data_IF_650664817064
#
_entry.id   IF_650664817064
#
_cell.length_a   1.000
_cell.length_b   1.000
_cell.length_c   1.000
_cell.angle_alpha   90.00
_cell.angle_beta   90.00
_cell.angle_gamma   90.00
#
_symmetry.space_group_name_H-M   'P 1'
#
loop_
_entity.id
_entity.type
_entity.pdbx_description
1 polymer ?
2 water ?
#
# COMPACT_ATOMS: atom_id res chain seq x y z
N UNK A 18 18.78 -39.69 2.97
CA UNK A 18 19.98 -39.10 3.56
C UNK A 18 20.41 -37.79 2.87
N UNK A 19 19.98 -37.59 1.62
CA UNK A 19 20.27 -36.37 0.88
C UNK A 19 19.03 -35.53 0.65
N UNK A 20 17.92 -35.86 1.32
CA UNK A 20 16.66 -35.14 1.22
C UNK A 20 16.52 -34.14 2.36
N UNK A 21 15.80 -33.05 2.10
CA UNK A 21 15.60 -32.03 3.12
C UNK A 21 15.01 -32.63 4.39
N UNK A 22 15.60 -32.27 5.54
CA UNK A 22 15.07 -32.62 6.86
C UNK A 22 15.48 -31.52 7.83
N UNK A 23 14.52 -31.00 8.59
CA UNK A 23 14.84 -29.94 9.53
C UNK A 23 13.83 -29.94 10.67
N UNK A 24 14.10 -29.10 11.66
CA UNK A 24 13.21 -28.85 12.77
C UNK A 24 13.30 -27.37 13.15
N UNK A 25 12.16 -26.75 13.45
CA UNK A 25 12.14 -25.36 13.90
C UNK A 25 10.87 -25.13 14.70
N UNK A 26 10.83 -23.97 15.37
CA UNK A 26 9.67 -23.59 16.17
C UNK A 26 8.46 -23.33 15.28
N UNK A 27 7.28 -23.71 15.78
CA UNK A 27 6.06 -23.69 14.95
C UNK A 27 5.68 -22.27 14.53
N UNK A 28 5.71 -21.32 15.47
CA UNK A 28 5.21 -19.99 15.14
C UNK A 28 6.04 -19.35 14.03
N UNK A 29 7.35 -19.58 14.02
CA UNK A 29 8.22 -18.99 13.01
C UNK A 29 7.94 -19.59 11.63
N UNK A 30 7.91 -20.93 11.57
CA UNK A 30 7.53 -21.64 10.34
C UNK A 30 6.15 -21.19 9.86
N UNK A 31 5.17 -21.15 10.76
CA UNK A 31 3.82 -20.74 10.36
C UNK A 31 3.81 -19.33 9.78
N UNK A 32 4.52 -18.40 10.42
CA UNK A 32 4.57 -17.03 9.92
C UNK A 32 5.25 -16.93 8.57
N UNK A 33 6.38 -17.63 8.41
CA UNK A 33 7.13 -17.56 7.16
C UNK A 33 6.30 -18.09 6.00
N UNK A 34 5.71 -19.27 6.17
CA UNK A 34 4.91 -19.88 5.10
C UNK A 34 3.70 -19.01 4.77
N UNK A 35 3.01 -18.51 5.78
CA UNK A 35 1.80 -17.73 5.47
C UNK A 35 2.15 -16.41 4.77
N UNK A 36 3.26 -15.75 5.16
CA UNK A 36 3.66 -14.54 4.45
C UNK A 36 3.95 -14.82 2.98
N UNK A 37 4.61 -15.94 2.68
CA UNK A 37 4.92 -16.29 1.30
C UNK A 37 3.66 -16.76 0.57
N UNK A 38 2.80 -17.53 1.24
CA UNK A 38 1.66 -18.13 0.57
C UNK A 38 0.48 -17.18 0.39
N UNK A 39 0.43 -16.06 1.12
CA UNK A 39 -0.59 -15.05 0.87
C UNK A 39 -0.54 -14.58 -0.59
N UNK A 40 0.67 -14.33 -1.11
CA UNK A 40 0.82 -13.87 -2.49
C UNK A 40 0.35 -14.90 -3.52
N UNK A 41 0.32 -16.20 -3.16
CA UNK A 41 0.10 -17.28 -4.12
C UNK A 41 -1.26 -17.23 -4.78
N UNK A 42 -1.40 -17.86 -5.96
CA UNK A 42 -2.71 -17.93 -6.63
C UNK A 42 -3.46 -19.22 -6.35
N UNK A 43 -4.76 -19.11 -6.06
CA UNK A 43 -5.60 -20.28 -5.84
C UNK A 43 -6.05 -20.91 -7.15
N UNK A 44 -6.29 -20.08 -8.18
CA UNK A 44 -6.55 -20.55 -9.53
C UNK A 44 -5.24 -20.51 -10.31
N UNK A 45 -4.48 -21.61 -10.32
CA UNK A 45 -3.16 -21.57 -10.96
C UNK A 45 -3.19 -22.10 -12.38
N UNK A 46 -2.71 -21.30 -13.34
CA UNK A 46 -2.52 -21.78 -14.70
C UNK A 46 -1.69 -23.05 -14.67
N UNK A 47 -0.38 -22.89 -14.47
CA UNK A 47 0.46 -24.04 -14.13
C UNK A 47 0.18 -24.46 -12.69
N UNK A 48 -0.06 -25.74 -12.42
CA UNK A 48 -0.38 -26.14 -11.04
C UNK A 48 0.77 -25.90 -10.08
N UNK A 49 2.02 -25.91 -10.57
CA UNK A 49 3.16 -25.72 -9.69
C UNK A 49 3.14 -24.34 -9.06
N UNK A 50 2.46 -23.37 -9.68
CA UNK A 50 2.48 -22.01 -9.16
C UNK A 50 1.76 -21.87 -7.82
N UNK A 51 1.02 -22.89 -7.38
CA UNK A 51 0.43 -22.92 -6.05
C UNK A 51 1.37 -23.51 -5.00
N UNK A 52 2.58 -23.91 -5.38
CA UNK A 52 3.50 -24.45 -4.41
C UNK A 52 4.38 -23.38 -3.80
N UNK A 53 4.99 -23.70 -2.66
CA UNK A 53 6.06 -22.90 -2.11
C UNK A 53 7.34 -23.75 -2.06
N UNK A 54 8.45 -23.13 -2.42
CA UNK A 54 9.75 -23.76 -2.37
C UNK A 54 10.28 -23.70 -0.95
N UNK A 55 10.81 -24.83 -0.47
CA UNK A 55 11.42 -24.93 0.85
C UNK A 55 12.85 -25.40 0.65
N UNK A 56 13.82 -24.58 1.07
CA UNK A 56 15.24 -24.87 0.87
C UNK A 56 15.99 -24.77 2.20
N UNK A 57 16.68 -25.84 2.56
CA UNK A 57 17.39 -25.89 3.84
C UNK A 57 18.89 -25.95 3.66
N UNK A 58 19.60 -25.21 4.53
CA UNK A 58 21.06 -25.13 4.52
C UNK A 58 21.56 -24.20 5.63
N UNK A 59 22.63 -24.61 6.32
CA UNK A 59 23.45 -23.73 7.17
C UNK A 59 22.62 -23.05 8.26
N UNK A 60 21.91 -23.86 9.04
CA UNK A 60 21.11 -23.38 10.16
C UNK A 60 20.08 -22.33 9.74
N UNK A 61 19.54 -22.46 8.53
CA UNK A 61 18.47 -21.59 8.09
C UNK A 61 17.58 -22.20 7.03
N UNK A 62 16.29 -21.89 7.10
CA UNK A 62 15.29 -22.39 6.16
C UNK A 62 14.80 -21.23 5.30
N UNK A 63 14.78 -21.44 3.99
CA UNK A 63 14.36 -20.42 3.03
C UNK A 63 13.09 -20.88 2.32
N UNK A 64 12.10 -20.00 2.29
CA UNK A 64 10.76 -20.31 1.78
C UNK A 64 10.44 -19.29 0.69
N UNK A 65 10.12 -19.77 -0.51
CA UNK A 65 10.03 -18.94 -1.70
C UNK A 65 8.73 -19.18 -2.45
N UNK A 66 8.16 -18.09 -2.98
CA UNK A 66 6.99 -18.15 -3.84
C UNK A 66 7.13 -17.20 -5.02
N UNK A 67 6.64 -17.60 -6.18
CA UNK A 67 6.70 -16.78 -7.38
C UNK A 67 5.43 -16.98 -8.19
N UNK A 68 4.89 -15.88 -8.73
CA UNK A 68 3.74 -16.03 -9.64
C UNK A 68 3.93 -15.32 -10.98
N UNK A 69 5.12 -14.77 -11.23
CA UNK A 69 5.57 -14.13 -12.48
C UNK A 69 5.50 -12.62 -12.35
N UNK A 70 4.62 -12.15 -11.46
CA UNK A 70 4.50 -10.73 -11.15
C UNK A 70 5.17 -10.35 -9.83
N UNK A 71 4.86 -11.05 -8.75
CA UNK A 71 5.45 -10.81 -7.44
C UNK A 71 6.16 -12.08 -6.98
N UNK A 72 7.37 -11.94 -6.44
CA UNK A 72 8.09 -13.04 -5.82
C UNK A 72 8.32 -12.68 -4.36
N UNK A 73 8.41 -13.69 -3.52
CA UNK A 73 8.61 -13.46 -2.09
C UNK A 73 9.44 -14.59 -1.51
N UNK A 74 10.40 -14.22 -0.66
CA UNK A 74 11.30 -15.14 -0.02
C UNK A 74 11.49 -14.72 1.42
N UNK A 75 11.62 -15.70 2.31
CA UNK A 75 11.89 -15.44 3.72
C UNK A 75 12.84 -16.50 4.22
N UNK A 76 13.80 -16.09 5.05
CA UNK A 76 14.71 -17.01 5.71
C UNK A 76 14.45 -16.95 7.20
N UNK A 77 14.25 -18.11 7.82
CA UNK A 77 14.11 -18.15 9.28
C UNK A 77 15.12 -19.17 9.78
N UNK A 78 15.63 -19.02 11.00
CA UNK A 78 16.52 -20.05 11.54
C UNK A 78 15.79 -21.37 11.70
N UNK A 79 16.54 -22.45 11.50
CA UNK A 79 16.01 -23.79 11.68
C UNK A 79 17.16 -24.76 11.92
N UNK A 80 16.86 -25.87 12.57
CA UNK A 80 17.88 -26.89 12.82
C UNK A 80 17.90 -27.80 11.60
N UNK A 81 18.70 -27.44 10.61
CA UNK A 81 18.75 -28.22 9.38
C UNK A 81 19.61 -29.44 9.65
N UNK A 82 18.98 -30.62 9.66
CA UNK A 82 19.69 -31.87 9.88
C UNK A 82 20.17 -32.49 8.58
N UNK A 83 19.68 -32.01 7.45
CA UNK A 83 20.11 -32.46 6.14
C UNK A 83 19.60 -31.42 5.15
N UNK A 84 20.36 -31.10 4.11
CA UNK A 84 19.96 -30.03 3.21
C UNK A 84 19.18 -30.51 1.99
N UNK A 85 18.38 -29.61 1.46
CA UNK A 85 17.71 -29.89 0.21
C UNK A 85 16.62 -28.89 -0.08
N UNK A 86 15.85 -29.22 -1.10
CA UNK A 86 14.80 -28.35 -1.55
C UNK A 86 13.60 -29.21 -1.94
N UNK A 87 12.40 -28.74 -1.58
CA UNK A 87 11.17 -29.43 -1.93
C UNK A 87 10.08 -28.39 -2.22
N UNK A 88 9.12 -28.78 -3.03
CA UNK A 88 8.00 -27.95 -3.43
C UNK A 88 6.73 -28.58 -2.90
N UNK A 89 5.99 -27.87 -2.04
CA UNK A 89 4.72 -28.37 -1.50
C UNK A 89 3.65 -27.28 -1.56
N UNK A 90 2.40 -27.72 -1.44
CA UNK A 90 1.24 -26.85 -1.57
C UNK A 90 1.29 -25.73 -0.54
N UNK A 91 1.35 -24.49 -1.03
CA UNK A 91 1.57 -23.36 -0.13
C UNK A 91 0.43 -23.15 0.84
N UNK A 92 -0.82 -23.18 0.35
CA UNK A 92 -1.91 -22.85 1.26
C UNK A 92 -2.18 -23.98 2.23
N UNK A 93 -2.05 -25.24 1.78
CA UNK A 93 -2.17 -26.37 2.70
C UNK A 93 -1.13 -26.30 3.81
N UNK A 94 0.11 -26.03 3.45
CA UNK A 94 1.17 -25.94 4.45
C UNK A 94 0.92 -24.78 5.39
N UNK A 95 0.50 -23.65 4.83
CA UNK A 95 0.09 -22.51 5.65
C UNK A 95 -1.01 -22.91 6.63
N UNK A 96 -2.08 -23.54 6.14
CA UNK A 96 -3.17 -23.95 7.02
C UNK A 96 -2.70 -24.91 8.12
N UNK A 97 -1.92 -25.93 7.75
CA UNK A 97 -1.48 -26.93 8.74
C UNK A 97 -0.61 -26.29 9.80
N UNK A 98 0.39 -25.50 9.37
CA UNK A 98 1.36 -24.98 10.34
C UNK A 98 0.73 -23.98 11.31
N UNK A 99 -0.32 -23.27 10.90
CA UNK A 99 -0.99 -22.40 11.86
C UNK A 99 -1.81 -23.18 12.88
N UNK A 100 -2.36 -24.32 12.49
CA UNK A 100 -3.22 -25.11 13.37
C UNK A 100 -2.48 -26.17 14.17
N UNK A 101 -1.17 -26.33 13.96
CA UNK A 101 -0.40 -27.36 14.65
C UNK A 101 -0.26 -27.03 16.13
N UNK A 102 0.14 -28.00 16.95
CA UNK A 102 0.40 -27.71 18.36
C UNK A 102 1.66 -26.86 18.52
N UNK A 103 1.63 -25.91 19.47
CA UNK A 103 2.80 -25.07 19.74
C UNK A 103 3.87 -25.95 20.37
N UNK A 104 4.58 -26.66 19.50
CA UNK A 104 5.61 -27.62 19.84
C UNK A 104 6.53 -27.76 18.63
N UNK A 105 7.77 -28.20 18.83
CA UNK A 105 8.72 -28.23 17.70
C UNK A 105 8.17 -29.03 16.52
N UNK A 106 8.34 -28.47 15.33
CA UNK A 106 7.86 -29.07 14.09
C UNK A 106 9.01 -29.80 13.43
N UNK A 107 8.79 -31.07 13.09
CA UNK A 107 9.74 -31.85 12.32
C UNK A 107 9.23 -32.03 10.90
N UNK A 108 10.15 -31.91 9.94
CA UNK A 108 9.79 -31.92 8.53
C UNK A 108 10.92 -32.64 7.82
N UNK A 109 10.60 -33.72 7.10
CA UNK A 109 11.60 -34.40 6.28
C UNK A 109 10.94 -34.97 5.02
N UNK A 110 11.67 -34.89 3.90
CA UNK A 110 11.22 -35.43 2.63
C UNK A 110 11.50 -36.93 2.59
N UNK A 111 10.52 -37.69 2.08
CA UNK A 111 10.58 -39.15 1.94
C UNK A 111 10.24 -39.52 0.48
N UNK A 112 11.09 -39.10 -0.45
CA UNK A 112 10.85 -39.35 -1.86
C UNK A 112 9.82 -38.44 -2.48
N UNK A 113 8.65 -38.97 -2.82
CA UNK A 113 7.60 -38.15 -3.39
C UNK A 113 6.63 -37.62 -2.35
N UNK A 114 6.96 -37.73 -1.06
CA UNK A 114 6.10 -37.25 0.00
C UNK A 114 6.92 -36.56 1.08
N UNK A 115 6.24 -35.73 1.86
CA UNK A 115 6.85 -34.93 2.92
C UNK A 115 6.18 -35.34 4.22
N UNK A 116 6.96 -35.46 5.27
CA UNK A 116 6.47 -35.85 6.58
C UNK A 116 6.59 -34.67 7.50
N UNK A 117 5.48 -34.29 8.08
CA UNK A 117 5.42 -33.18 9.01
C UNK A 117 4.85 -33.77 10.30
N UNK A 118 5.65 -33.77 11.35
CA UNK A 118 5.21 -34.26 12.64
C UNK A 118 5.38 -33.14 13.66
N UNK A 119 4.50 -33.14 14.65
CA UNK A 119 4.49 -32.07 15.63
C UNK A 119 3.62 -32.50 16.79
N UNK A 120 4.24 -32.69 17.96
CA UNK A 120 3.51 -33.29 19.06
C UNK A 120 2.96 -34.63 18.59
N UNK A 121 1.68 -34.84 18.89
CA UNK A 121 0.98 -36.09 18.61
C UNK A 121 0.34 -36.13 17.22
N UNK A 122 0.61 -35.14 16.37
CA UNK A 122 -0.02 -35.04 15.06
C UNK A 122 0.99 -35.30 13.94
N UNK A 123 0.55 -36.01 12.91
CA UNK A 123 1.43 -36.48 11.85
C UNK A 123 0.75 -36.23 10.50
N UNK A 124 1.45 -35.53 9.61
CA UNK A 124 0.98 -35.25 8.27
C UNK A 124 1.88 -35.88 7.23
N UNK A 125 1.27 -36.37 6.16
CA UNK A 125 1.97 -36.86 4.99
C UNK A 125 1.46 -36.07 3.80
N UNK A 126 2.29 -35.15 3.28
CA UNK A 126 1.91 -34.30 2.15
C UNK A 126 2.65 -34.73 0.89
N UNK A 127 1.99 -34.68 -0.27
CA UNK A 127 2.66 -34.97 -1.53
C UNK A 127 3.53 -33.81 -1.97
N UNK A 128 4.61 -34.14 -2.66
CA UNK A 128 5.46 -33.09 -3.21
C UNK A 128 5.05 -32.77 -4.64
N UNK A 129 5.61 -31.67 -5.16
CA UNK A 129 5.42 -31.23 -6.52
C UNK A 129 6.76 -31.19 -7.23
N UNK A 130 6.72 -30.93 -8.54
CA UNK A 130 7.92 -31.00 -9.36
C UNK A 130 8.72 -29.72 -9.21
N UNK A 131 9.77 -29.76 -8.37
CA UNK A 131 10.68 -28.63 -8.23
C UNK A 131 11.20 -28.19 -9.59
N UNK A 132 11.50 -29.17 -10.46
CA UNK A 132 12.05 -28.88 -11.78
C UNK A 132 11.17 -27.94 -12.59
N UNK A 133 9.84 -27.99 -12.39
CA UNK A 133 8.92 -27.14 -13.13
C UNK A 133 8.72 -25.78 -12.49
N UNK A 134 9.26 -25.55 -11.29
CA UNK A 134 8.99 -24.27 -10.65
C UNK A 134 9.83 -23.17 -11.30
N UNK A 135 9.24 -22.02 -11.58
CA UNK A 135 10.00 -20.95 -12.22
C UNK A 135 11.13 -20.45 -11.32
N UNK A 136 12.25 -20.12 -11.95
CA UNK A 136 13.32 -19.44 -11.24
C UNK A 136 12.89 -18.07 -10.75
N UNK A 137 13.08 -17.83 -9.45
CA UNK A 137 12.79 -16.53 -8.87
C UNK A 137 13.73 -15.47 -9.43
N UNK A 138 13.26 -14.24 -9.60
CA UNK A 138 14.10 -13.19 -10.18
C UNK A 138 15.13 -12.68 -9.19
N UNK A 139 16.23 -12.17 -9.74
CA UNK A 139 17.27 -11.55 -8.95
C UNK A 139 16.92 -10.09 -8.65
N UNK A 140 17.00 -9.72 -7.37
CA UNK A 140 16.76 -8.33 -6.98
C UNK A 140 17.81 -7.43 -7.63
N UNK A 141 17.40 -6.25 -8.12
CA UNK A 141 18.37 -5.27 -8.61
C UNK A 141 19.35 -4.87 -7.51
N UNK A 142 20.41 -4.16 -7.90
CA UNK A 142 21.24 -3.45 -6.93
C UNK A 142 20.39 -2.49 -6.08
N UNK A 143 20.85 -2.27 -4.85
CA UNK A 143 20.12 -1.45 -3.89
C UNK A 143 20.23 0.04 -4.21
N UNK A 144 19.17 0.77 -3.92
CA UNK A 144 19.10 2.18 -4.23
C UNK A 144 18.99 3.05 -2.99
N UNK A 145 18.17 2.65 -2.02
CA UNK A 145 18.07 3.40 -0.78
C UNK A 145 17.31 2.64 0.28
N UNK A 146 17.40 3.14 1.51
CA UNK A 146 16.70 2.59 2.66
C UNK A 146 15.85 3.68 3.32
N UNK A 147 14.87 3.23 4.11
CA UNK A 147 14.03 4.13 4.91
C UNK A 147 13.27 3.30 5.93
N UNK A 148 12.90 3.89 7.07
CA UNK A 148 12.19 3.13 8.11
C UNK A 148 10.93 2.44 7.61
N UNK A 149 10.64 1.28 8.18
CA UNK A 149 9.46 0.53 7.77
C UNK A 149 8.18 1.29 8.06
N UNK A 150 8.10 1.91 9.25
CA UNK A 150 6.97 2.78 9.59
C UNK A 150 6.72 3.79 8.46
N UNK A 151 7.75 4.58 8.13
CA UNK A 151 7.59 5.62 7.14
C UNK A 151 7.15 5.07 5.79
N UNK A 152 7.76 3.96 5.37
CA UNK A 152 7.41 3.38 4.08
C UNK A 152 5.98 2.88 4.09
N UNK A 153 5.54 2.33 5.22
CA UNK A 153 4.17 1.86 5.31
C UNK A 153 3.18 3.03 5.30
N UNK A 154 3.47 4.12 6.02
CA UNK A 154 2.56 5.25 6.05
C UNK A 154 2.45 5.89 4.68
N UNK A 155 3.59 6.18 4.06
CA UNK A 155 3.60 6.91 2.80
C UNK A 155 2.89 6.14 1.71
N UNK A 156 3.12 4.82 1.59
CA UNK A 156 2.47 4.04 0.55
C UNK A 156 0.97 4.00 0.74
N UNK A 157 0.52 3.85 1.99
CA UNK A 157 -0.90 3.80 2.27
C UNK A 157 -1.61 5.12 2.00
N UNK A 158 -0.93 6.25 2.27
CA UNK A 158 -1.52 7.57 2.00
C UNK A 158 -1.79 7.77 0.52
N UNK A 159 -0.94 7.21 -0.32
CA UNK A 159 -0.96 7.49 -1.75
C UNK A 159 -1.77 6.46 -2.51
N UNK A 160 -1.67 5.19 -2.09
CA UNK A 160 -2.25 4.06 -2.83
C UNK A 160 -3.75 4.15 -2.86
N UNK A 161 -4.36 4.77 -1.86
CA UNK A 161 -5.80 4.89 -1.79
C UNK A 161 -6.38 5.63 -2.99
N UNK A 162 -5.55 6.42 -3.70
CA UNK A 162 -5.99 7.26 -4.80
C UNK A 162 -5.83 6.61 -6.17
N UNK A 163 -5.10 5.48 -6.25
CA UNK A 163 -4.85 4.83 -7.53
C UNK A 163 -6.14 4.25 -8.11
N UNK A 164 -6.21 4.20 -9.44
CA UNK A 164 -7.29 3.49 -10.09
C UNK A 164 -7.19 1.98 -9.95
N UNK A 165 -8.35 1.34 -10.11
CA UNK A 165 -8.51 -0.11 -9.96
C UNK A 165 -9.11 -0.74 -11.21
N UNK A 166 -8.82 -0.15 -12.37
CA UNK A 166 -9.37 -0.60 -13.64
C UNK A 166 -8.21 -0.90 -14.56
N UNK A 167 -8.03 -2.18 -14.90
CA UNK A 167 -6.86 -2.56 -15.68
C UNK A 167 -6.97 -2.14 -17.14
N UNK A 168 -8.17 -1.75 -17.59
CA UNK A 168 -8.30 -1.16 -18.91
C UNK A 168 -7.65 0.22 -18.99
N UNK A 169 -7.32 0.83 -17.84
CA UNK A 169 -6.63 2.12 -17.78
C UNK A 169 -5.38 1.92 -16.93
N UNK A 170 -4.36 1.26 -17.46
CA UNK A 170 -3.22 0.87 -16.62
C UNK A 170 -2.37 2.04 -16.19
N UNK A 171 -2.42 3.17 -16.91
CA UNK A 171 -1.69 4.34 -16.45
C UNK A 171 -2.19 4.84 -15.10
N UNK A 172 -3.40 4.47 -14.69
CA UNK A 172 -3.92 4.92 -13.40
C UNK A 172 -3.72 3.92 -12.26
N UNK A 173 -3.37 2.66 -12.56
CA UNK A 173 -3.30 1.59 -11.55
C UNK A 173 -1.96 1.52 -10.81
N UNK A 174 -1.05 2.46 -11.04
CA UNK A 174 0.27 2.41 -10.44
C UNK A 174 0.50 3.49 -9.38
N UNK A 175 1.60 3.33 -8.64
CA UNK A 175 2.12 4.36 -7.77
C UNK A 175 3.41 4.87 -8.41
N UNK A 176 3.47 6.16 -8.72
CA UNK A 176 4.69 6.73 -9.28
C UNK A 176 5.71 6.95 -8.17
N UNK A 177 6.95 6.54 -8.41
CA UNK A 177 8.04 6.71 -7.45
C UNK A 177 9.07 7.58 -8.13
N UNK A 178 9.24 8.80 -7.63
CA UNK A 178 10.30 9.69 -8.12
C UNK A 178 11.40 9.78 -7.08
N UNK A 179 12.63 9.68 -7.54
CA UNK A 179 13.79 9.82 -6.67
C UNK A 179 14.60 11.00 -7.18
N UNK A 180 15.02 11.86 -6.26
CA UNK A 180 15.93 12.95 -6.57
C UNK A 180 16.87 13.06 -5.38
N UNK A 181 18.00 12.35 -5.45
CA UNK A 181 18.94 12.33 -4.34
C UNK A 181 18.30 11.77 -3.07
N UNK A 182 18.30 12.59 -2.02
CA UNK A 182 17.73 12.33 -0.71
C UNK A 182 16.20 12.30 -0.71
N UNK A 183 15.56 12.86 -1.73
CA UNK A 183 14.13 13.12 -1.68
C UNK A 183 13.37 12.16 -2.59
N UNK A 184 12.25 11.63 -2.08
CA UNK A 184 11.38 10.71 -2.80
C UNK A 184 9.97 11.28 -2.83
N UNK A 185 9.34 11.24 -4.01
CA UNK A 185 7.96 11.65 -4.19
C UNK A 185 7.16 10.44 -4.64
N UNK A 186 6.07 10.16 -3.96
CA UNK A 186 5.10 9.14 -4.33
C UNK A 186 3.79 9.80 -4.77
N UNK A 187 3.21 9.29 -5.86
CA UNK A 187 1.98 9.87 -6.39
C UNK A 187 1.09 8.77 -6.96
N UNK A 188 -0.22 8.99 -6.87
CA UNK A 188 -1.20 8.09 -7.45
C UNK A 188 -2.46 8.87 -7.75
N UNK A 189 -3.16 8.48 -8.80
CA UNK A 189 -4.41 9.16 -9.12
C UNK A 189 -5.30 8.23 -9.94
N UNK A 190 -6.62 8.47 -9.84
CA UNK A 190 -7.61 7.80 -10.66
C UNK A 190 -8.43 8.80 -11.48
N UNK A 191 -7.88 10.00 -11.71
CA UNK A 191 -8.51 11.15 -12.40
C UNK A 191 -9.48 11.93 -11.51
N UNK A 192 -9.91 11.34 -10.41
CA UNK A 192 -10.88 11.99 -9.52
C UNK A 192 -10.27 12.46 -8.21
N UNK A 193 -9.23 11.77 -7.74
CA UNK A 193 -8.39 12.22 -6.65
C UNK A 193 -6.94 11.97 -7.03
N UNK A 194 -6.06 12.76 -6.44
CA UNK A 194 -4.63 12.69 -6.68
C UNK A 194 -3.96 12.83 -5.33
N UNK A 195 -3.10 11.88 -4.98
CA UNK A 195 -2.40 11.88 -3.70
C UNK A 195 -0.91 11.95 -3.96
N UNK A 196 -0.24 12.91 -3.32
CA UNK A 196 1.20 13.12 -3.48
C UNK A 196 1.83 13.20 -2.11
N UNK A 197 2.87 12.41 -1.90
CA UNK A 197 3.58 12.32 -0.64
C UNK A 197 5.06 12.46 -0.93
N UNK A 198 5.71 13.36 -0.20
CA UNK A 198 7.15 13.58 -0.31
C UNK A 198 7.81 13.13 0.98
N UNK A 199 9.00 12.54 0.86
CA UNK A 199 9.70 12.05 2.03
C UNK A 199 11.20 12.04 1.77
N UNK A 200 11.95 12.01 2.85
CA UNK A 200 13.41 11.90 2.79
C UNK A 200 13.81 10.45 3.10
N UNK A 201 14.73 9.91 2.32
CA UNK A 201 15.30 8.59 2.62
C UNK A 201 16.82 8.65 2.69
N UNK A 202 17.43 7.53 3.07
CA UNK A 202 18.88 7.38 3.06
C UNK A 202 19.25 6.77 1.71
N UNK A 203 19.74 7.61 0.79
CA UNK A 203 20.12 7.15 -0.53
C UNK A 203 21.49 6.47 -0.50
N UNK A 204 21.67 5.48 -1.36
CA UNK A 204 22.98 4.85 -1.46
C UNK A 204 23.94 5.72 -2.25
N UNK A 205 23.55 6.14 -3.47
CA UNK A 205 24.24 7.22 -4.15
C UNK A 205 23.49 8.53 -4.00
N UNK A 206 24.16 9.68 -3.79
CA UNK A 206 23.43 10.95 -3.67
C UNK A 206 23.10 11.61 -5.00
N UNK A 207 23.26 10.92 -6.14
CA UNK A 207 23.13 11.52 -7.47
C UNK A 207 22.00 10.93 -8.32
N UNK A 208 21.06 10.20 -7.72
CA UNK A 208 20.03 9.53 -8.51
C UNK A 208 18.99 10.54 -8.96
N UNK A 209 18.49 10.36 -10.19
CA UNK A 209 17.50 11.25 -10.81
C UNK A 209 16.61 10.36 -11.67
N UNK A 210 15.57 9.80 -11.06
CA UNK A 210 14.82 8.73 -11.70
C UNK A 210 13.37 8.71 -11.25
N UNK A 211 12.55 8.05 -12.06
CA UNK A 211 11.16 7.78 -11.73
C UNK A 211 10.78 6.43 -12.33
N UNK A 212 9.99 5.66 -11.58
CA UNK A 212 9.41 4.42 -12.07
C UNK A 212 7.91 4.42 -11.72
N UNK A 213 7.21 3.39 -12.20
CA UNK A 213 5.80 3.19 -11.92
C UNK A 213 5.57 1.75 -11.45
N UNK A 214 4.98 1.60 -10.27
CA UNK A 214 4.83 0.31 -9.61
C UNK A 214 3.35 -0.01 -9.41
N UNK A 215 2.89 -1.23 -9.70
CA UNK A 215 1.48 -1.56 -9.45
C UNK A 215 1.06 -1.27 -8.02
N UNK A 216 -0.03 -0.51 -7.87
CA UNK A 216 -0.41 -0.03 -6.56
C UNK A 216 -0.92 -1.14 -5.65
N UNK A 217 -1.75 -2.05 -6.18
CA UNK A 217 -2.28 -3.12 -5.35
C UNK A 217 -1.16 -3.96 -4.72
N UNK A 218 -0.15 -4.34 -5.52
CA UNK A 218 0.95 -5.14 -4.97
C UNK A 218 1.81 -4.32 -4.01
N UNK A 219 2.18 -3.09 -4.39
CA UNK A 219 3.08 -2.31 -3.56
C UNK A 219 2.41 -1.87 -2.27
N UNK A 220 1.11 -1.55 -2.33
CA UNK A 220 0.36 -1.34 -1.12
C UNK A 220 0.46 -2.54 -0.20
N UNK A 221 0.40 -3.74 -0.76
CA UNK A 221 0.44 -4.94 0.09
C UNK A 221 1.81 -5.10 0.73
N UNK A 222 2.88 -4.95 -0.07
CA UNK A 222 4.28 -5.10 0.38
C UNK A 222 4.68 -4.07 1.43
N UNK A 223 3.72 -3.33 1.92
CA UNK A 223 3.90 -2.38 3.00
C UNK A 223 2.81 -2.49 4.06
N UNK A 224 1.58 -2.86 3.67
CA UNK A 224 0.47 -2.89 4.64
C UNK A 224 0.72 -3.91 5.73
N UNK A 225 1.38 -5.02 5.41
CA UNK A 225 1.71 -6.03 6.38
C UNK A 225 3.21 -6.30 6.51
N UNK A 226 4.03 -5.74 5.61
CA UNK A 226 5.48 -5.80 5.78
C UNK A 226 5.97 -4.85 6.85
N UNK A 227 5.05 -4.14 7.53
CA UNK A 227 5.43 -3.26 8.61
C UNK A 227 6.11 -4.04 9.74
N UNK A 228 7.11 -3.41 10.35
CA UNK A 228 7.72 -3.93 11.57
C UNK A 228 8.33 -2.74 12.31
N UNK A 229 9.48 -2.95 12.95
CA UNK A 229 10.24 -1.87 13.54
C UNK A 229 11.55 -1.58 12.85
N UNK A 230 11.78 -2.17 11.68
CA UNK A 230 13.11 -2.30 11.10
C UNK A 230 13.31 -1.28 9.98
N UNK A 231 14.30 -1.54 9.14
CA UNK A 231 14.60 -0.73 7.97
C UNK A 231 14.14 -1.48 6.73
N UNK A 232 13.65 -0.72 5.75
CA UNK A 232 13.21 -1.26 4.47
C UNK A 232 14.23 -0.81 3.43
N UNK A 233 14.69 -1.74 2.62
CA UNK A 233 15.65 -1.45 1.56
C UNK A 233 14.95 -1.59 0.23
N UNK A 234 15.09 -0.58 -0.61
CA UNK A 234 14.45 -0.57 -1.91
C UNK A 234 15.52 -0.74 -2.97
N UNK A 235 15.29 -1.66 -3.90
CA UNK A 235 16.29 -2.05 -4.87
C UNK A 235 15.75 -1.80 -6.27
N UNK A 236 16.25 -0.75 -6.91
CA UNK A 236 15.83 -0.34 -8.24
C UNK A 236 16.97 -0.33 -9.23
N UNK A 237 18.20 -0.61 -8.80
CA UNK A 237 19.38 -0.45 -9.62
C UNK A 237 20.24 0.70 -9.13
N UNK A 238 21.34 0.93 -9.85
CA UNK A 238 22.33 1.91 -9.49
C UNK A 238 22.82 2.60 -10.75
N UNK A 239 23.26 3.85 -10.59
CA UNK A 239 23.76 4.63 -11.70
C UNK A 239 22.85 4.60 -12.92
N UNK A 240 23.47 4.47 -14.08
CA UNK A 240 22.78 4.31 -15.36
C UNK A 240 21.65 3.30 -15.32
N UNK A 241 21.74 2.29 -14.46
CA UNK A 241 20.81 1.19 -14.49
C UNK A 241 19.59 1.31 -13.59
N UNK A 242 19.37 2.46 -12.97
CA UNK A 242 18.25 2.59 -12.06
C UNK A 242 16.95 2.49 -12.85
N UNK A 243 16.05 1.62 -12.41
CA UNK A 243 14.82 1.35 -13.12
C UNK A 243 14.92 0.36 -14.26
N UNK A 244 16.10 0.09 -14.78
CA UNK A 244 16.18 -0.56 -16.07
C UNK A 244 16.07 -2.07 -16.01
N UNK A 245 15.93 -2.67 -14.83
CA UNK A 245 15.74 -4.11 -14.74
C UNK A 245 14.27 -4.52 -14.75
N UNK A 246 13.34 -3.57 -14.70
CA UNK A 246 11.94 -3.90 -14.74
C UNK A 246 11.38 -4.38 -13.44
N UNK A 247 12.11 -4.22 -12.33
CA UNK A 247 11.73 -4.76 -11.05
C UNK A 247 12.00 -3.74 -9.98
N UNK A 248 11.18 -3.78 -8.94
CA UNK A 248 11.45 -3.15 -7.66
C UNK A 248 11.62 -4.26 -6.64
N UNK A 249 12.72 -4.22 -5.88
CA UNK A 249 12.91 -5.13 -4.77
C UNK A 249 12.65 -4.41 -3.47
N UNK A 250 12.10 -5.14 -2.50
CA UNK A 250 11.83 -4.62 -1.16
C UNK A 250 12.36 -5.63 -0.16
N UNK A 251 13.24 -5.17 0.73
CA UNK A 251 13.93 -6.06 1.65
C UNK A 251 13.94 -5.46 3.05
N UNK A 252 14.13 -6.35 4.01
CA UNK A 252 14.26 -6.03 5.42
C UNK A 252 13.64 -7.15 6.20
N UNK A 253 14.20 -7.46 7.36
CA UNK A 253 13.61 -8.46 8.23
C UNK A 253 13.62 -9.83 7.58
N UNK A 254 14.78 -10.20 7.04
CA UNK A 254 14.91 -11.53 6.45
C UNK A 254 13.94 -11.85 5.33
N UNK A 255 13.24 -10.84 4.83
CA UNK A 255 12.27 -10.98 3.74
C UNK A 255 12.76 -10.21 2.52
N UNK A 256 12.53 -10.80 1.35
CA UNK A 256 12.88 -10.20 0.07
C UNK A 256 11.75 -10.41 -0.91
N UNK A 257 11.26 -9.34 -1.51
CA UNK A 257 10.23 -9.48 -2.52
C UNK A 257 10.62 -8.65 -3.75
N UNK A 258 10.13 -9.07 -4.92
CA UNK A 258 10.23 -8.28 -6.14
C UNK A 258 8.84 -8.00 -6.69
N UNK A 259 8.74 -6.92 -7.46
CA UNK A 259 7.51 -6.51 -8.12
C UNK A 259 7.84 -6.04 -9.51
N UNK A 260 7.20 -6.65 -10.51
CA UNK A 260 7.36 -6.19 -11.88
C UNK A 260 6.89 -4.74 -11.99
N UNK A 261 7.67 -3.92 -12.66
CA UNK A 261 7.37 -2.51 -12.87
C UNK A 261 6.30 -2.35 -13.95
N UNK A 262 5.50 -1.30 -13.80
CA UNK A 262 4.46 -0.97 -14.75
C UNK A 262 5.03 -0.19 -15.93
N UNK A 263 4.55 -0.51 -17.14
CA UNK A 263 5.04 0.10 -18.37
C UNK A 263 4.32 1.38 -18.79
N UNK A 264 3.29 1.81 -18.07
CA UNK A 264 2.49 2.93 -18.55
C UNK A 264 3.11 4.27 -18.15
N UNK A 265 2.66 5.32 -18.81
CA UNK A 265 3.06 6.69 -18.49
C UNK A 265 2.14 7.28 -17.44
N UNK A 266 2.73 7.79 -16.36
CA UNK A 266 1.94 8.50 -15.37
C UNK A 266 1.51 9.87 -15.90
N UNK A 267 0.34 10.36 -15.50
CA UNK A 267 -0.07 11.71 -15.92
C UNK A 267 0.84 12.78 -15.31
N UNK A 268 1.05 13.85 -16.07
CA UNK A 268 1.76 15.03 -15.59
C UNK A 268 0.94 15.73 -14.50
N UNK A 269 1.11 15.29 -13.26
CA UNK A 269 0.25 15.71 -12.17
C UNK A 269 0.62 17.07 -11.59
N UNK A 270 1.83 17.56 -11.84
CA UNK A 270 2.27 18.81 -11.23
C UNK A 270 1.43 19.99 -11.70
N UNK A 271 0.93 19.94 -12.95
CA UNK A 271 0.05 20.96 -13.49
C UNK A 271 -1.19 21.15 -12.63
N UNK A 272 -1.67 20.07 -12.00
CA UNK A 272 -2.96 20.06 -11.34
C UNK A 272 -2.92 20.66 -9.94
N UNK A 273 -1.75 20.84 -9.37
CA UNK A 273 -1.62 21.38 -8.02
C UNK A 273 -1.78 22.89 -8.06
N UNK A 274 -2.82 23.45 -7.45
CA UNK A 274 -3.03 24.90 -7.51
C UNK A 274 -2.00 25.64 -6.67
N UNK A 275 -1.50 26.74 -7.23
CA UNK A 275 -0.65 27.66 -6.49
C UNK A 275 -1.43 28.65 -5.61
N UNK A 276 -2.75 28.75 -5.77
CA UNK A 276 -3.53 29.78 -5.08
C UNK A 276 -4.95 29.32 -4.86
N UNK A 277 -5.56 29.83 -3.78
CA UNK A 277 -6.90 29.46 -3.37
C UNK A 277 -7.77 30.71 -3.23
N UNK A 278 -9.05 30.59 -3.58
CA UNK A 278 -10.00 31.68 -3.36
C UNK A 278 -10.65 31.59 -1.99
N UNK A 279 -10.65 30.41 -1.37
CA UNK A 279 -11.16 30.20 -0.03
C UNK A 279 -10.32 29.11 0.63
N UNK A 280 -10.14 29.21 1.95
CA UNK A 280 -9.43 28.20 2.72
C UNK A 280 -10.27 27.87 3.95
N UNK A 281 -9.99 26.71 4.54
CA UNK A 281 -10.79 26.21 5.65
C UNK A 281 -10.00 25.18 6.43
N UNK A 282 -10.36 25.04 7.70
CA UNK A 282 -9.82 23.96 8.52
C UNK A 282 -10.92 23.37 9.38
N UNK A 283 -10.82 22.08 9.65
CA UNK A 283 -11.83 21.37 10.45
C UNK A 283 -11.15 20.25 11.21
N UNK A 284 -11.89 19.68 12.17
CA UNK A 284 -11.43 18.53 12.94
C UNK A 284 -11.72 17.28 12.12
N UNK A 285 -10.66 16.50 11.83
CA UNK A 285 -10.79 15.39 10.87
C UNK A 285 -11.80 14.37 11.35
N UNK A 286 -11.70 13.98 12.63
CA UNK A 286 -12.60 12.96 13.18
C UNK A 286 -14.04 13.46 13.20
N UNK A 287 -14.25 14.69 13.72
CA UNK A 287 -15.59 15.28 13.72
C UNK A 287 -16.18 15.30 12.33
N UNK A 288 -15.39 15.78 11.35
CA UNK A 288 -15.87 15.89 9.98
C UNK A 288 -16.15 14.51 9.36
N UNK A 289 -15.33 13.51 9.69
CA UNK A 289 -15.54 12.18 9.17
C UNK A 289 -16.87 11.60 9.66
N UNK A 290 -17.13 11.72 10.97
CA UNK A 290 -18.40 11.21 11.50
C UNK A 290 -19.60 11.92 10.88
N UNK A 291 -19.51 13.25 10.70
CA UNK A 291 -20.66 13.98 10.16
C UNK A 291 -20.95 13.55 8.73
N UNK A 292 -19.90 13.36 7.93
CA UNK A 292 -20.09 12.85 6.57
C UNK A 292 -20.79 11.50 6.61
N UNK A 293 -20.30 10.59 7.47
CA UNK A 293 -20.82 9.22 7.50
C UNK A 293 -22.26 9.23 7.97
N UNK A 294 -22.59 10.15 8.88
CA UNK A 294 -23.93 10.18 9.45
C UNK A 294 -24.92 10.77 8.45
N UNK A 295 -24.56 11.88 7.81
CA UNK A 295 -25.42 12.51 6.83
C UNK A 295 -25.56 11.63 5.58
N UNK A 296 -24.48 10.95 5.19
CA UNK A 296 -24.51 10.11 3.98
C UNK A 296 -25.48 8.92 4.08
N UNK A 297 -26.06 8.65 5.24
CA UNK A 297 -27.03 7.57 5.37
C UNK A 297 -28.32 7.81 4.58
N UNK A 298 -28.63 9.05 4.18
CA UNK A 298 -29.82 9.28 3.38
C UNK A 298 -29.48 9.53 1.91
N UNK A 299 -28.20 9.41 1.55
CA UNK A 299 -27.82 9.63 0.16
C UNK A 299 -28.27 8.46 -0.71
N UNK A 300 -28.50 8.76 -1.99
CA UNK A 300 -29.16 7.83 -2.91
C UNK A 300 -28.36 6.53 -3.05
N UNK A 301 -27.13 6.64 -3.54
CA UNK A 301 -26.26 5.49 -3.75
C UNK A 301 -24.84 5.94 -3.44
N UNK A 302 -24.62 6.38 -2.21
CA UNK A 302 -23.39 7.10 -1.91
C UNK A 302 -23.18 8.25 -2.86
N UNK A 303 -24.28 8.90 -3.26
CA UNK A 303 -24.26 9.91 -4.30
C UNK A 303 -23.27 11.01 -3.96
N UNK A 304 -23.65 11.87 -3.01
CA UNK A 304 -22.85 13.05 -2.75
C UNK A 304 -23.22 13.64 -1.39
N UNK A 305 -22.24 14.29 -0.79
CA UNK A 305 -22.43 15.06 0.44
C UNK A 305 -22.13 16.50 0.06
N UNK A 306 -22.97 17.41 0.53
CA UNK A 306 -22.80 18.83 0.25
C UNK A 306 -22.19 19.53 1.46
N UNK A 307 -21.23 20.40 1.18
CA UNK A 307 -20.57 21.20 2.20
C UNK A 307 -20.85 22.68 1.95
N UNK A 308 -21.49 23.33 2.92
CA UNK A 308 -21.78 24.76 2.87
C UNK A 308 -20.84 25.48 3.81
N UNK A 309 -19.99 26.35 3.26
CA UNK A 309 -19.05 27.12 4.06
C UNK A 309 -19.53 28.56 4.18
N UNK A 310 -19.58 29.06 5.41
CA UNK A 310 -19.87 30.46 5.66
C UNK A 310 -19.54 30.82 7.11
N UNK A 311 -18.83 31.94 7.30
CA UNK A 311 -18.65 32.60 8.59
C UNK A 311 -18.40 31.61 9.72
N UNK A 312 -17.25 30.94 9.69
CA UNK A 312 -16.88 30.09 10.80
C UNK A 312 -17.75 28.86 11.01
N UNK A 313 -18.63 28.52 10.08
CA UNK A 313 -19.38 27.27 10.22
C UNK A 313 -19.41 26.49 8.91
N UNK A 314 -19.67 25.19 9.04
CA UNK A 314 -19.84 24.28 7.93
C UNK A 314 -21.12 23.48 8.14
N UNK A 315 -21.98 23.48 7.13
CA UNK A 315 -23.19 22.65 7.14
C UNK A 315 -23.01 21.55 6.10
N UNK A 316 -22.95 20.30 6.57
CA UNK A 316 -22.96 19.13 5.72
C UNK A 316 -24.38 18.64 5.50
N UNK A 317 -24.67 18.22 4.29
CA UNK A 317 -26.03 17.75 4.03
C UNK A 317 -26.03 16.72 2.90
N UNK A 318 -27.14 15.98 2.81
CA UNK A 318 -27.30 14.94 1.79
C UNK A 318 -28.79 14.62 1.68
N UNK A 319 -29.11 13.89 0.61
CA UNK A 319 -30.43 13.32 0.45
C UNK A 319 -31.26 14.05 -0.57
N UNK A 320 -32.45 13.50 -0.79
CA UNK A 320 -33.50 14.18 -1.54
C UNK A 320 -34.82 13.90 -0.83
N UNK A 321 -35.85 14.65 -1.21
CA UNK A 321 -37.12 14.54 -0.49
C UNK A 321 -37.78 13.18 -0.65
N UNK A 322 -37.31 12.35 -1.58
CA UNK A 322 -37.94 11.05 -1.82
C UNK A 322 -37.48 9.98 -0.83
N UNK A 323 -36.22 10.06 -0.37
CA UNK A 323 -35.66 9.09 0.55
C UNK A 323 -35.48 9.68 1.95
N UNK A 324 -35.08 10.92 2.03
CA UNK A 324 -34.83 11.58 3.29
C UNK A 324 -33.70 12.56 3.15
N UNK A 325 -33.67 13.54 4.05
CA UNK A 325 -32.63 14.56 4.02
C UNK A 325 -31.93 14.61 5.36
N UNK A 326 -30.69 15.10 5.35
CA UNK A 326 -29.87 15.11 6.55
C UNK A 326 -28.95 16.32 6.52
N UNK A 327 -28.75 16.92 7.69
CA UNK A 327 -27.87 18.07 7.83
C UNK A 327 -27.13 17.93 9.14
N UNK A 328 -25.86 18.35 9.15
CA UNK A 328 -25.20 18.59 10.42
C UNK A 328 -24.35 19.83 10.30
N UNK A 329 -24.42 20.68 11.32
CA UNK A 329 -23.61 21.89 11.41
C UNK A 329 -22.42 21.61 12.31
N UNK A 330 -21.21 21.91 11.83
CA UNK A 330 -20.02 21.75 12.64
C UNK A 330 -19.17 23.03 12.56
N UNK A 331 -18.43 23.29 13.63
CA UNK A 331 -17.54 24.44 13.68
C UNK A 331 -16.32 24.23 12.80
N UNK A 332 -16.04 25.21 11.94
CA UNK A 332 -14.84 25.23 11.10
C UNK A 332 -14.26 26.63 11.12
N UNK A 333 -13.01 26.74 10.69
CA UNK A 333 -12.38 28.02 10.40
C UNK A 333 -12.41 28.23 8.89
N UNK A 334 -12.73 29.46 8.46
CA UNK A 334 -13.02 29.69 7.06
C UNK A 334 -12.72 31.14 6.67
N UNK A 335 -12.09 31.31 5.51
CA UNK A 335 -11.79 32.62 4.92
C UNK A 335 -12.02 32.56 3.43
N UNK A 336 -12.55 33.66 2.88
CA UNK A 336 -12.98 33.73 1.50
C UNK A 336 -14.47 33.98 1.40
N UNK A 337 -14.94 34.04 0.17
CA UNK A 337 -16.38 34.17 -0.04
C UNK A 337 -17.06 32.83 0.28
N UNK A 338 -18.23 32.87 0.91
CA UNK A 338 -18.94 31.63 1.21
C UNK A 338 -19.10 30.79 -0.04
N UNK A 339 -19.15 29.47 0.14
CA UNK A 339 -19.20 28.57 -0.99
C UNK A 339 -19.89 27.29 -0.55
N UNK A 340 -20.63 26.71 -1.48
CA UNK A 340 -21.09 25.35 -1.30
C UNK A 340 -20.45 24.52 -2.39
N UNK A 341 -20.01 23.31 -2.01
CA UNK A 341 -19.27 22.43 -2.89
C UNK A 341 -19.65 21.01 -2.49
N UNK A 342 -19.80 20.14 -3.47
CA UNK A 342 -20.19 18.76 -3.21
C UNK A 342 -19.07 17.80 -3.59
N UNK A 343 -18.99 16.68 -2.87
CA UNK A 343 -18.01 15.63 -3.12
C UNK A 343 -18.65 14.26 -2.97
N UNK A 344 -18.11 13.30 -3.74
CA UNK A 344 -18.31 11.89 -3.44
C UNK A 344 -17.88 11.63 -2.00
N UNK A 345 -18.75 11.10 -1.14
CA UNK A 345 -18.38 11.01 0.28
C UNK A 345 -17.36 9.93 0.57
N UNK A 346 -17.32 8.84 -0.20
CA UNK A 346 -16.26 7.85 -0.06
C UNK A 346 -14.89 8.44 -0.39
N UNK A 347 -14.80 9.22 -1.47
CA UNK A 347 -13.53 9.83 -1.87
C UNK A 347 -13.08 10.88 -0.88
N UNK A 348 -14.02 11.56 -0.20
CA UNK A 348 -13.67 12.59 0.76
C UNK A 348 -13.16 11.97 2.05
N UNK A 349 -13.91 11.01 2.59
CA UNK A 349 -13.45 10.24 3.74
C UNK A 349 -12.10 9.58 3.45
N UNK A 350 -11.89 9.08 2.22
CA UNK A 350 -10.59 8.48 1.89
C UNK A 350 -9.47 9.48 2.12
N UNK A 351 -9.65 10.71 1.62
CA UNK A 351 -8.62 11.71 1.76
C UNK A 351 -8.40 12.09 3.22
N UNK A 352 -9.49 12.27 3.97
CA UNK A 352 -9.35 12.64 5.37
C UNK A 352 -8.64 11.54 6.16
N UNK A 353 -8.91 10.28 5.82
CA UNK A 353 -8.28 9.18 6.53
C UNK A 353 -6.81 9.03 6.18
N UNK A 354 -6.35 9.60 5.07
CA UNK A 354 -4.94 9.57 4.70
C UNK A 354 -4.12 10.69 5.32
N UNK A 355 -4.74 11.67 5.97
CA UNK A 355 -4.01 12.83 6.45
C UNK A 355 -3.19 12.51 7.71
N UNK A 356 -3.74 11.67 8.59
CA UNK A 356 -3.10 11.25 9.85
C UNK A 356 -2.77 12.43 10.76
N UNK A 357 -3.54 13.50 10.66
CA UNK A 357 -3.39 14.65 11.54
C UNK A 357 -4.69 14.89 12.28
N UNK A 358 -4.62 15.75 13.29
CA UNK A 358 -5.81 16.06 14.07
C UNK A 358 -6.81 16.85 13.25
N UNK A 359 -6.32 17.70 12.34
CA UNK A 359 -7.17 18.59 11.57
C UNK A 359 -6.86 18.48 10.08
N UNK A 360 -7.78 18.99 9.28
CA UNK A 360 -7.62 19.06 7.82
C UNK A 360 -7.64 20.52 7.42
N UNK A 361 -6.77 20.89 6.50
CA UNK A 361 -6.82 22.21 5.90
C UNK A 361 -7.28 22.07 4.45
N UNK A 362 -8.22 22.93 4.05
CA UNK A 362 -8.88 22.88 2.75
C UNK A 362 -8.48 24.07 1.89
N UNK A 363 -8.24 23.83 0.61
CA UNK A 363 -7.93 24.88 -0.34
C UNK A 363 -8.90 24.84 -1.49
N UNK A 364 -9.69 25.89 -1.68
CA UNK A 364 -10.74 25.88 -2.69
C UNK A 364 -10.44 26.90 -3.77
N UNK A 365 -10.99 26.65 -4.95
CA UNK A 365 -11.05 27.65 -6.00
C UNK A 365 -12.51 27.70 -6.45
N UNK A 366 -12.83 27.15 -7.63
CA UNK A 366 -14.22 27.01 -8.09
C UNK A 366 -14.89 25.82 -7.39
N UNK A 367 -16.22 25.84 -7.28
CA UNK A 367 -16.95 24.57 -7.05
C UNK A 367 -16.87 23.60 -8.22
N UNK A 368 -16.16 23.94 -9.31
CA UNK A 368 -15.95 23.07 -10.46
C UNK A 368 -14.49 22.74 -10.75
N UNK A 369 -13.59 23.08 -9.82
CA UNK A 369 -12.18 22.74 -9.87
C UNK A 369 -11.82 21.99 -8.60
N UNK A 370 -10.74 21.20 -8.61
CA UNK A 370 -10.47 20.31 -7.46
C UNK A 370 -10.13 21.08 -6.20
N UNK A 371 -10.53 20.51 -5.06
CA UNK A 371 -10.16 21.02 -3.74
C UNK A 371 -8.89 20.33 -3.25
N UNK A 372 -8.06 21.09 -2.55
CA UNK A 372 -6.83 20.60 -1.96
C UNK A 372 -7.09 20.27 -0.50
N UNK A 373 -6.74 19.05 -0.10
CA UNK A 373 -6.74 18.67 1.30
C UNK A 373 -5.29 18.40 1.69
N UNK A 374 -4.93 18.85 2.88
CA UNK A 374 -3.58 18.65 3.39
C UNK A 374 -3.66 18.63 4.90
N UNK A 375 -2.71 17.99 5.58
CA UNK A 375 -2.80 17.90 7.05
C UNK A 375 -2.45 19.22 7.71
N UNK A 376 -3.04 19.42 8.88
CA UNK A 376 -2.82 20.59 9.72
C UNK A 376 -2.81 20.13 11.18
N UNK A 377 -2.07 20.84 12.01
CA UNK A 377 -2.03 20.53 13.43
C UNK A 377 -3.10 21.31 14.20
N UNK A 378 -3.17 21.09 15.52
CA UNK A 378 -4.02 21.93 16.36
C UNK A 378 -3.44 23.32 16.56
N UNK A 379 -2.22 23.59 16.08
CA UNK A 379 -1.54 24.87 16.25
C UNK A 379 -1.36 25.64 14.94
N UNK A 380 -1.80 25.10 13.81
CA UNK A 380 -1.86 25.85 12.56
C UNK A 380 -3.12 26.71 12.54
N UNK A 381 -3.02 27.91 11.97
CA UNK A 381 -4.14 28.85 12.03
C UNK A 381 -4.13 29.77 10.82
N UNK A 382 -5.28 30.40 10.58
CA UNK A 382 -5.47 31.29 9.44
C UNK A 382 -6.20 32.55 9.88
N UNK A 388 -8.59 39.81 6.11
CA UNK A 388 -7.97 39.07 5.01
C UNK A 388 -9.01 38.35 4.16
N UNK A 389 -9.13 38.80 2.91
CA UNK A 389 -10.05 38.20 1.95
C UNK A 389 -9.35 37.36 0.89
N UNK A 390 -8.02 37.37 0.85
CA UNK A 390 -7.29 36.57 -0.10
C UNK A 390 -7.05 37.26 -1.42
N UNK A 391 -6.74 36.49 -2.47
CA UNK A 391 -6.60 35.02 -2.47
C UNK A 391 -5.40 34.56 -1.66
N UNK A 392 -5.37 33.27 -1.31
CA UNK A 392 -4.45 32.72 -0.32
C UNK A 392 -3.47 31.78 -0.99
N UNK A 393 -2.18 31.99 -0.73
CA UNK A 393 -1.14 31.19 -1.35
C UNK A 393 -1.17 29.77 -0.81
N UNK A 394 -0.76 28.82 -1.64
CA UNK A 394 -0.72 27.43 -1.21
C UNK A 394 0.40 27.24 -0.18
N UNK A 395 0.09 26.56 0.91
CA UNK A 395 1.10 26.28 1.92
C UNK A 395 1.87 25.01 1.53
N UNK A 396 3.20 25.07 1.47
CA UNK A 396 3.97 23.85 1.16
C UNK A 396 3.67 22.75 2.17
N UNK A 397 3.48 21.54 1.65
CA UNK A 397 3.10 20.41 2.48
C UNK A 397 3.74 19.13 1.94
N UNK A 398 4.13 18.23 2.86
CA UNK A 398 4.64 16.92 2.49
C UNK A 398 3.57 15.96 1.99
N UNK A 399 2.29 16.20 2.33
CA UNK A 399 1.19 15.39 1.82
C UNK A 399 0.08 16.27 1.28
N UNK A 400 -0.50 15.86 0.15
CA UNK A 400 -1.59 16.58 -0.48
C UNK A 400 -2.53 15.56 -1.10
N UNK A 401 -3.83 15.86 -1.03
CA UNK A 401 -4.88 15.01 -1.58
C UNK A 401 -5.82 15.95 -2.33
N UNK A 402 -5.73 15.92 -3.65
CA UNK A 402 -6.51 16.75 -4.55
C UNK A 402 -7.79 16.02 -4.91
N UNK A 403 -8.95 16.63 -4.62
CA UNK A 403 -10.24 15.97 -4.80
C UNK A 403 -11.14 16.78 -5.70
N UNK A 404 -11.61 16.14 -6.76
CA UNK A 404 -12.55 16.72 -7.69
C UNK A 404 -13.96 16.72 -7.09
N UNK A 405 -14.68 17.83 -7.20
CA UNK A 405 -16.05 17.92 -6.68
C UNK A 405 -17.02 17.28 -7.67
N UNK A 406 -18.24 17.07 -7.18
CA UNK A 406 -19.34 16.64 -8.03
C UNK A 406 -20.35 17.78 -8.15
N UNK A 407 -21.12 17.73 -9.22
CA UNK A 407 -22.00 18.85 -9.56
C UNK A 407 -23.26 18.78 -8.71
N UNK A 408 -23.63 19.93 -8.16
CA UNK A 408 -24.82 20.04 -7.30
C UNK A 408 -26.10 19.83 -8.12
N UNK A 409 -27.14 19.28 -7.49
CA UNK A 409 -28.43 19.15 -8.18
C UNK A 409 -28.95 20.50 -8.66
N UNK A 410 -29.72 20.46 -9.74
CA UNK A 410 -30.23 21.67 -10.37
C UNK A 410 -29.49 22.01 -11.65
#
# INVERSE_FOLDING_TARGET
MAHHHHHHMDAATTRAGLTDLKFRLVRESFADAVSWVAKNLPTRPAVPVLSGVLLTGSDEGLTISGFDYEVSAEVRVPAEIASPGTVLVSGRLLSDITRALPNKPVDFYVDGNRVALTCGNARFSLPTMAVEDYPTLPTLPEDTGTLPAELFSEAIGQVAIAAGRDDTLPMLTGIRVEISGEKVVLAATDRFRLAVRELTWNALSPDIEAAVLVPAKTLGEAAKANTDGSEVRLSLGAGMGVGKDGLLGISGDGKRSTTRLLDAEFPKFRQLLPAEHTAVASADVAELTEAIKLVALVADRGAQVRMEFADGMLRLSAGADDVGRAEEDIAVEFAGQPLTIAFNPTYLIDGLASLHSERVSFGFTTPGKPALLRPASAEDRIVSGPGDQGPFAAVPTDYVYLLMPVRLPG
#
